data_IF_207565587801
#
_entry.id   IF_207565587801
#
_cell.length_a   1.000
_cell.length_b   1.000
_cell.length_c   1.000
_cell.angle_alpha   90.00
_cell.angle_beta   90.00
_cell.angle_gamma   90.00
#
_symmetry.space_group_name_H-M   'P 1'
#
loop_
_entity.id
_entity.type
_entity.pdbx_description
1 polymer ?
#
# COMPACT_ATOMS: atom_id res chain seq x y z
N UNK A 1 -5.76 26.33 -8.64
CA UNK A 1 -4.56 26.09 -7.46
C UNK A 1 -3.65 24.95 -8.38
N UNK A 2 -2.47 25.30 -8.36
CA UNK A 2 -1.70 23.98 -9.00
C UNK A 2 -1.19 22.93 -7.69
N UNK A 3 -1.65 21.88 -7.43
CA UNK A 3 -1.21 21.00 -6.47
C UNK A 3 -0.04 20.52 -7.33
N UNK A 4 1.23 20.02 -6.28
CA UNK A 4 2.66 19.17 -6.51
C UNK A 4 2.93 19.01 -5.51
N UNK A 5 3.03 17.17 -6.09
CA UNK A 5 4.03 15.93 -5.58
C UNK A 5 5.10 16.10 -5.36
N UNK A 6 6.04 15.98 -4.52
CA UNK A 6 7.48 15.52 -4.57
C UNK A 6 8.46 14.90 -3.86
N UNK A 7 9.42 14.26 -4.16
CA UNK A 7 10.59 13.42 -3.53
C UNK A 7 11.05 14.17 -2.63
N UNK A 8 11.05 15.02 -1.57
CA UNK A 8 12.15 15.60 -1.02
C UNK A 8 13.05 15.10 -0.38
N UNK A 9 13.16 13.64 -0.25
CA UNK A 9 14.48 13.08 0.12
C UNK A 9 14.40 11.75 0.56
N UNK A 10 15.26 10.43 0.24
CA UNK A 10 15.31 9.42 0.48
C UNK A 10 16.75 9.04 1.16
N UNK A 11 16.61 8.56 2.31
CA UNK A 11 17.17 8.17 3.70
C UNK A 11 17.61 6.94 4.15
N UNK A 12 18.78 6.31 3.96
CA UNK A 12 19.42 4.86 4.64
C UNK A 12 19.31 5.30 6.24
N UNK A 13 18.39 4.51 6.86
CA UNK A 13 18.77 4.60 8.49
C UNK A 13 19.28 3.16 9.00
N UNK A 14 20.56 3.20 9.74
CA UNK A 14 21.32 2.37 10.46
C UNK A 14 20.60 2.11 11.92
N UNK A 15 20.88 0.97 12.36
CA UNK A 15 20.74 0.55 13.77
C UNK A 15 19.05 0.41 14.02
N UNK A 16 18.69 1.29 14.99
CA UNK A 16 17.17 1.73 15.41
C UNK A 16 16.74 2.62 14.59
N UNK A 17 15.03 2.08 14.99
CA UNK A 17 14.04 3.41 14.28
C UNK A 17 13.17 3.53 14.77
N UNK A 18 13.44 4.07 15.55
CA UNK A 18 12.28 5.28 16.76
C UNK A 18 11.90 6.66 15.96
N UNK A 19 10.98 7.19 16.58
CA UNK A 19 10.52 8.25 16.10
C UNK A 19 11.80 9.13 16.31
N UNK A 20 12.04 9.32 17.55
CA UNK A 20 13.81 10.16 18.06
C UNK A 20 14.56 9.99 16.29
N UNK A 21 14.99 8.88 16.18
CA UNK A 21 15.99 8.73 15.16
C UNK A 21 15.38 9.37 13.82
N UNK A 22 13.98 9.20 13.51
CA UNK A 22 13.65 9.70 12.14
C UNK A 22 13.55 11.25 12.19
N UNK A 23 12.95 11.90 13.91
CA UNK A 23 13.20 13.47 13.89
C UNK A 23 14.21 14.01 13.65
N UNK A 24 15.45 13.08 14.21
CA UNK A 24 17.09 13.55 13.92
C UNK A 24 17.46 13.60 12.94
N UNK A 25 17.02 12.42 11.80
CA UNK A 25 17.37 12.31 10.69
C UNK A 25 16.74 13.93 9.75
N UNK A 26 15.44 13.98 9.92
CA UNK A 26 14.80 15.42 9.47
C UNK A 26 15.65 16.62 10.13
N UNK A 27 15.88 16.89 11.07
CA UNK A 27 16.82 18.00 11.71
C UNK A 27 18.13 17.95 11.20
N UNK A 28 18.89 16.55 11.06
CA UNK A 28 20.03 16.91 10.94
C UNK A 28 20.85 17.05 9.44
N UNK A 29 19.78 16.47 8.53
CA UNK A 29 20.04 16.41 7.18
C UNK A 29 19.86 17.33 6.25
N UNK A 30 19.39 18.77 6.61
CA UNK A 30 19.33 19.92 6.23
C UNK A 30 18.14 19.39 4.84
N UNK A 31 17.22 18.32 5.10
CA UNK A 31 16.15 18.31 4.22
C UNK A 31 15.22 19.77 3.65
N UNK A 32 14.99 19.99 5.08
CA UNK A 32 14.20 21.05 5.13
C UNK A 32 14.51 22.47 4.90
N UNK A 33 15.98 22.56 5.03
CA UNK A 33 16.55 23.38 4.41
C UNK A 33 17.39 23.64 3.08
N UNK A 34 17.85 22.34 2.18
CA UNK A 34 18.00 22.10 1.06
C UNK A 34 16.74 22.23 -0.40
N UNK A 35 15.29 21.99 0.46
CA UNK A 35 14.18 22.37 -0.43
C UNK A 35 13.41 23.82 0.01
N UNK A 36 14.03 24.34 0.65
CA UNK A 36 13.80 25.90 1.61
C UNK A 36 12.67 25.87 2.13
N UNK A 37 11.94 24.49 2.71
CA UNK A 37 10.85 24.01 3.66
C UNK A 37 10.94 24.90 4.64
N UNK A 38 10.19 25.80 4.89
CA UNK A 38 10.07 26.80 6.37
C UNK A 38 9.28 26.17 7.18
N UNK A 39 9.76 24.89 8.33
CA UNK A 39 8.82 24.44 9.14
C UNK A 39 7.71 25.46 9.88
N UNK A 40 7.33 26.29 9.35
CA UNK A 40 6.44 27.27 9.69
C UNK A 40 4.97 26.89 8.92
N UNK A 41 5.33 26.88 7.95
CA UNK A 41 4.44 26.27 7.18
C UNK A 41 4.01 24.73 7.44
N UNK A 42 4.59 24.05 8.38
CA UNK A 42 3.98 22.87 8.23
C UNK A 42 2.86 22.53 8.49
N UNK A 43 2.00 22.29 7.61
CA UNK A 43 0.20 21.98 7.87
C UNK A 43 -0.42 20.45 8.13
N UNK A 44 0.81 19.79 7.73
CA UNK A 44 0.24 17.91 8.22
C UNK A 44 1.49 16.88 8.54
N UNK A 45 1.25 15.80 9.02
CA UNK A 45 2.51 15.23 9.11
C UNK A 45 1.60 14.07 9.03
N UNK A 46 2.04 13.06 8.06
CA UNK A 46 1.05 11.51 7.85
C UNK A 46 2.58 10.47 7.85
N UNK A 47 2.32 9.73 8.88
CA UNK A 47 3.23 8.46 9.37
C UNK A 47 2.67 7.32 10.08
N UNK A 48 2.99 6.42 8.89
CA UNK A 48 2.79 4.90 9.20
C UNK A 48 2.58 4.69 10.78
N UNK A 49 1.47 3.97 11.24
CA UNK A 49 1.06 3.69 12.19
C UNK A 49 1.55 2.88 13.17
N UNK A 50 3.18 2.62 12.92
CA UNK A 50 4.38 1.68 13.82
C UNK A 50 4.11 2.47 15.31
N UNK A 51 4.55 1.83 16.21
CA UNK A 51 4.67 2.29 17.91
C UNK A 51 5.79 3.59 17.71
N UNK A 52 6.71 3.42 16.74
CA UNK A 52 7.93 4.57 17.40
C UNK A 52 7.51 5.42 16.63
N UNK A 53 6.11 5.44 16.18
CA UNK A 53 5.83 7.04 15.48
C UNK A 53 4.63 7.53 16.62
N UNK A 54 4.07 7.07 16.75
CA UNK A 54 2.56 7.60 17.79
C UNK A 54 2.99 7.82 19.30
N UNK A 55 3.88 7.04 19.98
CA UNK A 55 4.26 7.41 21.00
C UNK A 55 4.32 9.22 21.61
N UNK A 56 4.01 9.54 22.66
CA UNK A 56 3.92 10.71 22.86
C UNK A 56 5.27 11.72 23.04
N UNK A 57 5.69 11.27 23.64
CA UNK A 57 7.38 11.56 24.06
C UNK A 57 8.59 11.49 23.52
N UNK A 58 8.48 9.78 23.04
CA UNK A 58 9.36 9.01 22.13
C UNK A 58 9.33 8.76 20.27
N UNK A 59 8.25 8.65 20.18
CA UNK A 59 6.95 8.97 19.00
C UNK A 59 7.87 10.03 18.44
N UNK A 60 7.41 9.97 16.83
CA UNK A 60 7.62 11.19 15.95
C UNK A 60 7.24 12.03 16.06
N UNK A 61 5.37 11.85 16.33
CA UNK A 61 4.37 12.88 16.79
C UNK A 61 4.39 13.73 17.95
N UNK A 62 5.13 12.82 18.98
CA UNK A 62 5.92 13.58 20.44
C UNK A 62 7.01 14.71 19.87
N UNK A 63 7.83 14.31 18.90
CA UNK A 63 9.05 15.41 18.50
C UNK A 63 8.60 16.47 17.76
N UNK A 64 7.84 16.10 17.25
CA UNK A 64 7.67 17.78 15.78
C UNK A 64 6.25 18.13 17.06
N UNK A 65 5.45 17.64 17.51
CA UNK A 65 4.89 18.49 18.63
C UNK A 65 6.00 19.73 19.71
N UNK A 66 6.73 18.66 20.19
CA UNK A 66 8.04 19.30 21.31
C UNK A 66 8.54 20.20 20.25
N UNK A 67 8.93 20.30 19.16
CA UNK A 67 9.59 21.31 18.14
C UNK A 67 8.79 22.47 17.56
N UNK A 68 7.59 22.23 17.55
CA UNK A 68 6.76 23.58 17.26
C UNK A 68 6.50 24.01 18.50
N UNK A 69 6.15 23.45 19.71
CA UNK A 69 6.38 23.96 20.77
C UNK A 69 7.50 25.06 21.43
N UNK A 70 8.84 24.41 21.17
CA UNK A 70 9.88 25.10 21.03
C UNK A 70 10.38 26.29 20.35
N UNK A 71 9.61 26.62 19.30
CA UNK A 71 9.61 27.57 17.89
C UNK A 71 8.52 28.38 18.21
N UNK A 72 7.47 27.98 19.32
CA UNK A 72 5.98 29.05 18.94
C UNK A 72 5.20 28.41 17.66
N UNK A 73 5.27 27.61 16.78
CA UNK A 73 4.80 27.30 15.53
C UNK A 73 3.44 26.54 16.00
N UNK A 74 2.39 27.10 15.23
CA UNK A 74 0.97 26.20 14.93
C UNK A 74 1.22 24.69 15.17
N UNK A 75 0.62 24.06 15.33
CA UNK A 75 0.52 22.47 16.04
C UNK A 75 0.29 21.88 14.38
N UNK A 76 0.40 20.96 13.83
CA UNK A 76 0.18 20.74 12.55
C UNK A 76 -0.59 19.73 12.80
N UNK A 77 -1.42 18.77 11.61
CA UNK A 77 -2.45 18.08 11.84
C UNK A 77 -2.28 16.62 11.52
N UNK A 78 -1.78 15.80 12.37
CA UNK A 78 -1.25 14.68 12.49
C UNK A 78 -2.53 13.64 11.91
N UNK A 79 -1.80 12.81 10.93
CA UNK A 79 -2.89 12.24 9.96
C UNK A 79 -1.89 10.04 10.29
N UNK A 80 -3.15 9.66 10.27
CA UNK A 80 -2.18 8.20 10.31
C UNK A 80 -2.17 7.87 8.70
N UNK A 81 -1.59 7.17 8.25
CA UNK A 81 -1.48 6.42 6.63
C UNK A 81 -2.27 5.76 6.58
N UNK A 82 -3.40 6.29 5.56
CA UNK A 82 -4.69 6.09 5.52
C UNK A 82 -4.76 4.09 4.34
N UNK A 83 -3.35 4.20 3.81
CA UNK A 83 -3.31 3.05 3.25
C UNK A 83 -3.11 1.70 4.38
N UNK A 84 -2.55 2.62 5.82
CA UNK A 84 -2.77 1.45 6.74
C UNK A 84 -3.78 0.92 7.31
N UNK A 85 -4.79 2.23 7.49
CA UNK A 85 -5.81 1.72 8.25
C UNK A 85 -6.54 0.80 6.88
N UNK A 86 -6.47 1.22 5.65
CA UNK A 86 -7.37 0.25 5.10
C UNK A 86 -6.60 -1.29 4.78
N UNK A 87 -4.91 -1.19 5.16
CA UNK A 87 -4.82 -2.41 5.43
C UNK A 87 -5.61 -3.44 6.98
N UNK A 88 -5.64 -2.57 7.77
CA UNK A 88 -6.61 -2.76 9.24
C UNK A 88 -7.71 -3.30 8.65
N UNK A 89 -8.64 -2.21 7.80
CA UNK A 89 -9.47 -2.72 8.16
C UNK A 89 -9.77 -3.94 6.91
N UNK A 90 -9.11 -4.68 6.02
CA UNK A 90 -9.29 -5.30 5.40
C UNK A 90 -9.01 -6.96 6.39
N UNK A 91 -8.56 -6.22 7.70
CA UNK A 91 -8.36 -7.74 8.47
C UNK A 91 -9.75 -7.69 9.54
N UNK A 92 -10.67 -6.84 9.84
CA UNK A 92 -11.24 -6.54 10.58
C UNK A 92 -12.73 -7.08 9.73
N UNK A 93 -12.83 -7.46 8.82
CA UNK A 93 -14.25 -7.93 8.00
C UNK A 93 -13.62 -9.74 7.38
N UNK A 94 -14.99 -9.91 6.72
CA UNK A 94 -14.58 -11.23 6.06
C UNK A 94 -14.00 -11.37 4.74
N UNK A 95 -13.31 -10.07 4.82
CA UNK A 95 -12.65 -9.95 3.70
C UNK A 95 -10.96 -10.47 3.66
N UNK A 96 -10.57 -11.42 4.48
CA UNK A 96 -9.59 -12.34 4.93
C UNK A 96 -10.02 -13.78 4.02
N UNK A 97 -11.45 -14.42 4.02
CA UNK A 97 -12.02 -15.36 3.38
C UNK A 97 -11.67 -14.67 2.07
N UNK A 98 -12.56 -13.48 1.10
CA UNK A 98 -12.02 -13.39 0.09
C UNK A 98 -10.83 -13.49 -0.53
N UNK A 99 -10.32 -12.86 0.25
CA UNK A 99 -8.69 -12.72 -0.13
C UNK A 99 -7.75 -14.21 -0.08
N UNK A 100 -8.43 -14.99 0.54
CA UNK A 100 -7.66 -16.23 0.28
C UNK A 100 -8.34 -16.99 -0.76
N UNK A 101 -9.34 -16.79 -1.18
CA UNK A 101 -10.12 -17.84 -2.18
C UNK A 101 -9.17 -16.68 -3.12
N UNK A 102 -8.97 -15.36 -3.46
CA UNK A 102 -8.50 -15.11 -4.89
C UNK A 102 -7.12 -14.97 -4.84
N UNK A 103 -6.15 -15.55 -3.57
CA UNK A 103 -4.67 -15.67 -3.78
C UNK A 103 -4.60 -16.93 -4.39
N UNK A 104 -5.41 -17.95 -3.61
CA UNK A 104 -5.71 -19.38 -4.37
C UNK A 104 -5.93 -19.94 -5.84
N UNK A 105 -7.07 -18.86 -6.20
CA UNK A 105 -7.04 -18.70 -7.48
C UNK A 105 -6.00 -18.10 -8.51
N UNK A 106 -5.66 -17.31 -8.27
CA UNK A 106 -4.25 -16.47 -9.16
C UNK A 106 -2.77 -17.59 -8.82
N UNK A 107 -2.72 -17.63 -7.59
CA UNK A 107 -1.96 -19.05 -7.16
C UNK A 107 -1.53 -20.57 -8.34
N UNK A 108 -3.10 -20.91 -8.88
CA UNK A 108 -3.23 -21.54 -9.47
C UNK A 108 -3.13 -21.55 -10.76
N UNK A 109 -3.53 -20.03 -11.52
CA UNK A 109 -3.13 -19.61 -12.56
C UNK A 109 -1.87 -19.60 -12.89
N UNK A 110 -0.96 -18.64 -12.00
CA UNK A 110 0.50 -18.02 -11.83
C UNK A 110 1.61 -18.88 -11.55
N UNK A 111 1.08 -20.34 -10.65
CA UNK A 111 2.47 -20.90 -10.47
C UNK A 111 2.63 -22.09 -11.44
N UNK A 112 2.13 -22.20 -12.55
CA UNK A 112 2.67 -23.17 -13.59
C UNK A 112 2.35 -22.69 -14.83
N UNK A 113 3.39 -22.95 -15.36
CA UNK A 113 3.68 -22.06 -16.46
C UNK A 113 2.63 -22.88 -17.76
N UNK A 114 2.15 -23.56 -17.21
CA UNK A 114 1.25 -24.33 -18.47
C UNK A 114 -0.30 -24.07 -18.30
N UNK A 115 -0.50 -23.43 -16.91
CA UNK A 115 -1.86 -22.97 -16.75
C UNK A 115 -1.94 -21.55 -17.05
N UNK A 116 -0.42 -20.83 -16.79
CA UNK A 116 -0.30 -19.41 -17.37
C UNK A 116 -0.61 -19.55 -18.98
N UNK A 117 0.26 -20.24 -19.57
CA UNK A 117 0.01 -20.33 -20.78
C UNK A 117 -1.03 -20.85 -21.45
N UNK A 118 -2.38 -21.14 -20.80
CA UNK A 118 -3.40 -21.45 -21.06
C UNK A 118 -4.80 -20.40 -20.51
N UNK A 119 -4.51 -20.07 -19.57
CA UNK A 119 -4.97 -18.61 -19.32
C UNK A 119 -4.45 -17.15 -20.05
N UNK A 120 -3.38 -16.99 -20.75
CA UNK A 120 -2.74 -16.04 -21.52
C UNK A 120 -3.37 -16.35 -22.84
N UNK A 121 -4.01 -17.45 -23.46
CA UNK A 121 -4.16 -17.62 -24.63
C UNK A 121 -5.89 -17.31 -24.60
N UNK A 122 -6.71 -18.17 -23.02
CA UNK A 122 -8.13 -16.81 -23.37
C UNK A 122 -7.57 -15.35 -23.10
N UNK A 123 -6.82 -15.08 -22.83
CA UNK A 123 -6.55 -13.46 -22.68
C UNK A 123 -6.42 -12.79 -24.28
N UNK A 124 -5.71 -13.40 -24.97
CA UNK A 124 -5.58 -13.28 -26.37
C UNK A 124 -6.94 -13.70 -27.28
N UNK A 125 -7.65 -14.83 -26.88
CA UNK A 125 -8.96 -14.79 -28.22
C UNK A 125 -10.15 -13.93 -27.28
N UNK A 126 -9.60 -13.06 -25.92
CA UNK A 126 -10.30 -11.77 -25.86
C UNK A 126 -9.90 -10.43 -26.41
N UNK A 127 -9.08 -10.50 -27.33
CA UNK A 127 -7.91 -9.26 -26.97
C UNK A 127 -7.37 -8.19 -26.75
N UNK A 128 -7.31 -9.13 -25.08
CA UNK A 128 -6.89 -8.18 -23.70
C UNK A 128 -5.92 -9.15 -23.07
N UNK A 129 -5.00 -9.69 -24.17
CA UNK A 129 -3.46 -10.02 -23.38
C UNK A 129 -2.63 -9.05 -22.76
N UNK A 130 -2.73 -7.72 -23.06
CA UNK A 130 -1.83 -6.71 -22.10
C UNK A 130 -2.52 -6.48 -20.67
N UNK A 131 -3.60 -7.18 -20.88
CA UNK A 131 -3.90 -7.32 -19.00
C UNK A 131 -3.81 -8.19 -18.11
N UNK A 132 -2.50 -8.31 -18.54
CA UNK A 132 -2.64 -9.80 -17.23
C UNK A 132 -2.63 -9.70 -15.80
N UNK A 133 -2.55 -10.69 -15.51
CA UNK A 133 -2.49 -10.97 -13.87
C UNK A 133 -1.33 -10.79 -13.23
N UNK A 134 -1.44 -9.81 -12.34
CA UNK A 134 -0.02 -10.00 -11.57
C UNK A 134 0.04 -10.96 -10.48
N UNK A 135 1.09 -11.22 -9.92
CA UNK A 135 1.17 -12.45 -9.09
C UNK A 135 0.95 -11.94 -7.48
N UNK A 136 0.27 -12.60 -6.81
CA UNK A 136 0.00 -12.16 -5.35
C UNK A 136 1.04 -12.60 -4.66
N UNK A 137 1.15 -11.08 -4.03
CA UNK A 137 2.58 -10.98 -2.67
C UNK A 137 1.57 -10.61 -1.37
N UNK A 138 1.68 -11.47 0.00
CA UNK A 138 0.88 -11.26 0.62
C UNK A 138 2.07 -9.92 1.79
N UNK A 139 3.09 -9.60 1.55
CA UNK A 139 4.48 -8.58 2.00
C UNK A 139 3.95 -6.84 1.70
N UNK A 140 2.57 -6.96 0.86
CA UNK A 140 2.05 -5.11 0.83
C UNK A 140 0.40 -5.30 0.75
N UNK A 141 0.18 -4.08 1.12
CA UNK A 141 -1.85 -3.98 1.14
C UNK A 141 -1.74 -3.59 -0.64
N UNK A 142 -1.11 -2.57 -0.84
CA UNK A 142 -0.99 -2.30 -2.40
C UNK A 142 -0.91 -3.19 -3.52
N UNK A 143 -0.37 -4.58 -3.26
CA UNK A 143 -0.36 -5.72 -4.12
C UNK A 143 -1.62 -6.56 -4.34
N UNK A 144 -2.05 -6.45 -3.02
CA UNK A 144 -3.88 -7.16 -2.62
C UNK A 144 -4.70 -6.40 -3.15
N UNK A 145 -4.26 -5.26 -3.29
CA UNK A 145 -5.61 -4.27 -3.72
C UNK A 145 -5.03 -4.37 -5.40
N UNK A 146 -4.32 -3.89 -6.35
CA UNK A 146 -3.82 -4.42 -7.38
C UNK A 146 -4.37 -5.84 -7.77
N UNK A 147 -3.69 -6.94 -7.12
CA UNK A 147 -4.60 -8.10 -7.44
C UNK A 147 -5.93 -8.20 -7.72
N UNK A 148 -6.68 -7.78 -6.53
CA UNK A 148 -8.01 -7.66 -6.63
C UNK A 148 -8.42 -6.93 -8.01
N UNK A 149 -8.08 -5.60 -7.89
CA UNK A 149 -8.26 -4.78 -9.27
C UNK A 149 -8.69 -5.51 -10.42
N UNK A 150 -7.49 -6.63 -10.69
CA UNK A 150 -7.18 -7.26 -11.66
C UNK A 150 -8.02 -8.57 -11.78
N UNK A 151 -8.40 -9.22 -11.09
CA UNK A 151 -8.96 -10.08 -10.78
C UNK A 151 -10.72 -10.09 -11.18
N UNK A 152 -11.12 -8.70 -10.41
CA UNK A 152 -12.31 -7.98 -10.81
C UNK A 152 -12.74 -7.66 -12.35
N UNK A 153 -11.76 -7.20 -12.93
CA UNK A 153 -10.96 -6.71 -14.11
C UNK A 153 -11.35 -7.93 -15.13
N UNK A 154 -10.87 -9.00 -14.96
CA UNK A 154 -10.62 -10.56 -15.78
C UNK A 154 -11.70 -11.20 -15.30
N UNK A 155 -12.69 -11.20 -14.54
CA UNK A 155 -13.53 -12.32 -13.85
C UNK A 155 -14.14 -13.11 -14.51
N UNK A 156 -14.58 -12.59 -16.13
CA UNK A 156 -14.92 -13.73 -17.22
C UNK A 156 -14.17 -14.75 -17.58
N UNK A 157 -12.85 -14.32 -17.74
CA UNK A 157 -11.49 -15.33 -18.40
C UNK A 157 -10.86 -15.74 -17.02
N UNK A 158 -10.92 -15.48 -16.03
CA UNK A 158 -10.56 -16.18 -14.78
C UNK A 158 -11.56 -17.76 -14.27
N UNK A 159 -13.36 -17.24 -14.65
CA UNK A 159 -13.64 -18.12 -14.75
C UNK A 159 -13.87 -19.01 -15.92
N UNK A 160 -13.90 -18.87 -17.10
CA UNK A 160 -13.76 -19.87 -18.23
C UNK A 160 -12.51 -20.40 -17.98
N UNK A 161 -11.20 -19.56 -17.33
CA UNK A 161 -10.23 -20.82 -17.34
C UNK A 161 -10.44 -21.87 -15.93
N UNK A 162 -11.09 -21.28 -15.27
CA UNK A 162 -11.46 -22.01 -13.93
C UNK A 162 -12.26 -23.58 -14.28
N UNK A 163 -13.47 -23.42 -15.09
CA UNK A 163 -13.99 -23.83 -15.75
C UNK A 163 -13.87 -24.92 -16.73
N UNK A 164 -12.26 -24.53 -17.47
CA UNK A 164 -11.80 -25.61 -17.93
C UNK A 164 -10.58 -26.46 -17.21
N UNK A 165 -10.88 -26.06 -15.94
CA UNK A 165 -10.01 -27.02 -14.92
C UNK A 165 -11.09 -27.75 -14.02
N UNK A 166 -12.37 -28.04 -14.31
CA UNK A 166 -13.28 -28.18 -13.29
C UNK A 166 -13.52 -27.85 -11.81
N UNK A 167 -12.84 -26.46 -11.91
CA UNK A 167 -13.46 -25.90 -10.88
C UNK A 167 -14.67 -24.67 -10.54
N UNK A 168 -15.31 -24.26 -10.85
CA UNK A 168 -15.96 -23.25 -11.02
C UNK A 168 -16.11 -22.54 -10.02
N UNK A 169 -15.80 -20.98 -10.07
CA UNK A 169 -16.71 -20.58 -8.54
C UNK A 169 -17.52 -19.45 -8.84
N UNK A 170 -18.66 -19.74 -7.95
CA UNK A 170 -19.50 -19.09 -8.12
C UNK A 170 -19.32 -17.67 -7.70
N UNK A 171 -18.32 -17.17 -6.89
CA UNK A 171 -18.17 -15.94 -6.59
C UNK A 171 -18.01 -15.03 -7.63
N UNK A 172 -17.31 -15.60 -8.92
CA UNK A 172 -17.03 -14.65 -9.70
C UNK A 172 -18.52 -14.31 -10.99
N UNK A 173 -19.14 -15.12 -11.08
CA UNK A 173 -20.81 -14.99 -11.78
C UNK A 173 -21.67 -13.34 -11.11
N UNK A 174 -21.78 -12.61 -12.10
CA UNK A 174 -22.58 -11.72 -11.60
C UNK A 174 -24.73 -11.84 -11.53
N UNK A 175 -24.70 -12.97 -10.35
CA UNK A 175 -26.01 -13.29 -10.34
C UNK A 175 -26.43 -12.73 -9.34
#
# INVERSE_FOLDING_TARGET
>A
MNITQELASLHSMYGTVTGKDISNELKKKKTLADYNLDSTNLGCLTVNGGKNKSDIKKGLFGQVKLMCNKKNIPQPMFLHYIIFQQSLCGKYGDINSILNHMRKMVNLIRSHGFNYGQFIDILKDSDIASQDLPYYTAVRCLSREKVMSKVFELRKEIGDFLESKGNPQLFLSDD
#
